data_IF_138935098165
#
_entry.id   IF_138935098165
#
_cell.length_a   1.000
_cell.length_b   1.000
_cell.length_c   1.000
_cell.angle_alpha   90.00
_cell.angle_beta   90.00
_cell.angle_gamma   90.00
#
_symmetry.space_group_name_H-M   'P 1'
#
loop_
_entity.id
_entity.type
_entity.pdbx_description
1 polymer ?
#
# COMPACT_ATOMS: atom_id res chain seq x y z
N UNK A 1 14.96 5.87 10.16
CA UNK A 1 14.70 5.47 8.49
C UNK A 1 13.10 5.32 8.92
N UNK A 2 12.63 5.52 7.93
CA UNK A 2 11.52 5.80 7.37
C UNK A 2 11.14 4.96 6.22
N UNK A 3 10.02 3.80 6.41
CA UNK A 3 9.32 3.24 5.34
C UNK A 3 8.52 4.18 4.10
N UNK A 4 8.25 4.41 2.99
CA UNK A 4 7.75 4.84 2.32
C UNK A 4 6.50 4.31 2.24
N UNK A 5 5.49 5.33 2.03
CA UNK A 5 3.91 5.38 1.32
C UNK A 5 4.37 4.21 0.46
N UNK A 6 3.26 3.43 1.17
CA UNK A 6 2.73 2.34 -0.58
C UNK A 6 3.50 0.91 -0.22
N UNK A 7 4.31 0.80 0.72
CA UNK A 7 5.33 -0.27 1.17
C UNK A 7 4.93 -1.60 1.18
N UNK A 8 4.80 -2.65 1.13
CA UNK A 8 4.25 -3.80 0.97
C UNK A 8 5.07 -4.42 2.14
N UNK A 9 4.54 -5.13 3.44
CA UNK A 9 5.83 -6.01 4.52
C UNK A 9 5.24 -7.49 4.94
N UNK A 10 5.74 -7.72 5.06
CA UNK A 10 5.19 -9.05 5.96
C UNK A 10 5.84 -9.20 7.79
N UNK A 11 5.44 -9.66 8.28
CA UNK A 11 5.75 -10.21 9.70
C UNK A 11 5.07 -11.14 10.59
N UNK A 12 6.32 -12.25 10.40
CA UNK A 12 5.53 -13.35 10.44
C UNK A 12 4.51 -14.18 10.00
N UNK A 13 3.30 -13.98 10.29
CA UNK A 13 1.85 -14.83 9.61
C UNK A 13 0.82 -13.61 9.02
N UNK A 14 1.77 -12.00 8.91
CA UNK A 14 0.95 -11.03 8.86
C UNK A 14 1.70 -10.53 7.61
N UNK A 15 0.80 -9.78 6.76
CA UNK A 15 1.13 -9.01 6.15
C UNK A 15 -0.14 -7.60 5.44
N UNK A 16 0.52 -6.74 5.46
CA UNK A 16 0.04 -5.31 5.30
C UNK A 16 0.82 -4.10 4.41
N UNK A 17 0.56 -3.31 3.87
CA UNK A 17 0.73 -2.14 3.63
C UNK A 17 0.74 -1.02 4.42
N UNK A 18 2.01 -0.13 4.23
CA UNK A 18 1.75 1.01 4.77
C UNK A 18 1.15 2.23 3.95
N UNK A 19 0.27 2.85 4.43
CA UNK A 19 -1.01 3.95 3.73
C UNK A 19 -0.35 5.13 4.27
N UNK A 20 0.73 5.37 5.22
CA UNK A 20 1.35 6.49 5.34
C UNK A 20 3.09 6.15 5.26
N UNK A 21 3.73 7.36 5.43
CA UNK A 21 5.36 7.14 5.80
C UNK A 21 5.64 7.12 7.36
N UNK A 22 6.35 6.11 7.39
CA UNK A 22 6.30 5.49 9.13
C UNK A 22 7.52 4.61 9.10
N UNK A 23 8.49 5.14 10.72
CA UNK A 23 9.21 3.95 11.09
C UNK A 23 8.52 2.14 11.45
N UNK A 24 9.26 1.22 10.84
CA UNK A 24 8.77 0.05 10.85
C UNK A 24 9.95 -0.89 10.90
N UNK A 25 9.80 -2.11 11.16
CA UNK A 25 10.57 -3.53 11.26
C UNK A 25 10.10 -4.50 10.66
N UNK A 26 8.89 -4.50 9.62
CA UNK A 26 8.74 -5.36 8.87
C UNK A 26 9.48 -5.26 7.18
N UNK A 27 9.95 -6.99 7.08
CA UNK A 27 10.62 -7.53 6.45
C UNK A 27 9.46 -6.76 4.81
N UNK A 28 10.14 -5.53 4.26
CA UNK A 28 9.86 -5.07 3.00
C UNK A 28 9.58 -6.37 1.30
N UNK A 29 8.70 -6.29 0.38
CA UNK A 29 8.61 -7.37 -0.13
C UNK A 29 7.94 -6.65 -1.24
N UNK A 30 7.56 -5.36 -1.63
CA UNK A 30 7.07 -4.75 -2.51
C UNK A 30 6.10 -3.36 -2.60
N UNK A 31 5.94 -3.08 -3.55
CA UNK A 31 5.16 -1.66 -3.40
C UNK A 31 3.85 -1.74 -4.21
N UNK A 32 2.93 -0.87 -3.44
CA UNK A 32 1.83 -0.47 -4.48
C UNK A 32 1.72 0.62 -4.54
N UNK A 33 1.03 1.33 -5.81
CA UNK A 33 0.85 2.79 -6.21
C UNK A 33 -0.49 3.15 -5.93
N UNK A 34 -1.31 2.30 -5.45
CA UNK A 34 -2.48 2.60 -4.62
C UNK A 34 -2.36 3.78 -3.55
N UNK A 35 -3.50 4.52 -3.87
CA UNK A 35 -3.53 5.16 -2.06
C UNK A 35 -4.54 4.33 -1.09
N UNK A 36 -4.09 4.09 -0.34
CA UNK A 36 -4.78 3.45 0.49
C UNK A 36 -5.90 3.97 1.90
N UNK A 37 -5.53 5.31 1.92
CA UNK A 37 -6.43 6.36 2.96
C UNK A 37 -6.28 7.51 2.24
N UNK A 38 -7.48 8.08 2.07
CA UNK A 38 -8.05 9.12 1.17
C UNK A 38 -8.64 10.17 2.17
N UNK A 39 -7.76 10.62 2.59
CA UNK A 39 -8.36 11.93 3.44
C UNK A 39 -9.79 12.50 3.63
N UNK A 40 -10.12 12.41 1.88
CA UNK A 40 -11.24 13.47 1.58
C UNK A 40 -12.64 12.69 1.68
N UNK A 41 -12.67 11.32 1.37
CA UNK A 41 -13.52 10.64 1.02
C UNK A 41 -14.48 9.76 2.52
N UNK A 42 -15.11 9.52 1.90
CA UNK A 42 -16.27 8.59 2.79
C UNK A 42 -16.73 7.50 2.75
N UNK A 43 -16.11 6.19 2.73
CA UNK A 43 -14.98 6.32 3.90
C UNK A 43 -14.07 6.18 3.34
N UNK A 44 -12.87 7.13 4.55
CA UNK A 44 -11.11 7.24 3.76
C UNK A 44 -10.70 6.36 3.95
N UNK A 45 -10.66 5.48 4.08
CA UNK A 45 -10.02 3.61 3.94
C UNK A 45 -10.42 3.14 2.64
N UNK A 46 -9.56 2.86 1.86
CA UNK A 46 -10.13 1.82 0.33
C UNK A 46 -10.28 0.51 1.09
N UNK A 47 -9.55 -0.08 2.22
CA UNK A 47 -9.83 -1.47 2.56
C UNK A 47 -10.65 -1.07 3.93
N UNK A 48 -12.05 -2.23 4.01
CA UNK A 48 -12.67 -2.34 5.32
C UNK A 48 -12.55 -3.15 5.91
N UNK A 49 -12.96 -3.45 7.22
CA UNK A 49 -12.80 -4.78 8.32
C UNK A 49 -13.47 -5.78 7.78
N UNK A 50 -12.79 -6.78 7.16
CA UNK A 50 -13.76 -8.24 6.28
C UNK A 50 -13.59 -8.20 4.84
N UNK A 51 -12.65 -6.62 4.09
CA UNK A 51 -12.42 -7.07 2.79
C UNK A 51 -11.27 -8.52 2.54
N UNK A 52 -11.32 -9.11 1.63
CA UNK A 52 -10.31 -10.16 1.28
C UNK A 52 -9.40 -9.36 -0.14
N UNK A 53 -7.94 -9.16 0.13
CA UNK A 53 -7.23 -8.52 -0.46
C UNK A 53 -5.99 -9.78 -1.34
N UNK A 54 -5.97 -9.47 -2.39
CA UNK A 54 -4.97 -10.75 -3.69
C UNK A 54 -4.34 -9.59 -3.56
N UNK A 55 -3.12 -9.49 -3.52
CA UNK A 55 -1.76 -8.72 -4.58
C UNK A 55 -1.77 -9.46 -5.74
N UNK A 56 -1.44 -8.34 -6.86
CA UNK A 56 -1.16 -8.82 -8.00
C UNK A 56 -0.07 -8.55 -8.84
N UNK A 57 1.02 -9.26 -8.88
CA UNK A 57 2.42 -8.75 -9.65
C UNK A 57 1.98 -7.82 -10.89
N UNK A 58 2.80 -6.11 -10.79
CA UNK A 58 2.68 -5.59 -11.80
C UNK A 58 3.96 -5.21 -12.17
N UNK A 59 4.52 -4.98 -13.06
CA UNK A 59 5.88 -4.06 -13.78
C UNK A 59 6.03 -2.52 -13.45
N UNK A 60 7.23 -1.97 -13.50
CA UNK A 60 7.38 -0.58 -12.58
C UNK A 60 7.26 -0.09 -13.77
N UNK A 61 6.63 -0.33 -14.87
CA UNK A 61 6.36 0.57 -16.03
C UNK A 61 4.40 1.16 -15.13
N UNK A 62 3.91 -0.59 -15.23
CA UNK A 62 2.74 -0.11 -14.69
C UNK A 62 2.10 0.46 -13.54
N UNK A 63 3.40 0.39 -12.27
CA UNK A 63 3.15 1.07 -11.29
C UNK A 63 3.74 2.74 -11.33
N UNK A 64 4.33 3.22 -12.38
CA UNK A 64 4.40 4.35 -12.60
C UNK A 64 3.25 5.31 -13.20
N UNK A 65 2.46 4.51 -14.18
CA UNK A 65 1.26 4.55 -14.81
C UNK A 65 -0.01 4.70 -14.11
N UNK A 66 0.19 4.06 -12.79
CA UNK A 66 -1.07 4.14 -11.88
C UNK A 66 -0.98 5.37 -11.09
N UNK A 67 0.43 5.23 -10.69
CA UNK A 67 0.81 6.34 -9.77
C UNK A 67 0.54 7.81 -10.53
N UNK A 68 1.00 7.84 -11.55
CA UNK A 68 0.39 9.35 -12.52
C UNK A 68 -0.71 9.94 -12.80
N UNK A 69 -1.61 9.01 -12.58
CA UNK A 69 -3.21 8.51 -12.96
C UNK A 69 -3.90 8.56 -11.99
N UNK A 70 -3.29 8.63 -11.05
CA UNK A 70 -3.89 9.10 -9.43
C UNK A 70 -3.79 10.61 -9.06
N UNK A 71 -3.05 11.11 -9.77
CA UNK A 71 -3.04 13.08 -9.31
C UNK A 71 -3.85 13.79 -9.91
#
# INVERSE_FOLDING_TARGET
MEIPKGSVGIAGVQTGVYSISTPGGWQLIGRTPLELFLKDEDPPSLLQSGDVVRFQPITSEEYWEYKEGSD
#
